data_IF_589395521374
#
_entry.id   IF_589395521374
#
_cell.length_a   1.000
_cell.length_b   1.000
_cell.length_c   1.000
_cell.angle_alpha   90.00
_cell.angle_beta   90.00
_cell.angle_gamma   90.00
#
_symmetry.space_group_name_H-M   'P 1'
#
loop_
_entity.id
_entity.type
_entity.pdbx_description
1 polymer ?
#
# COMPACT_ATOMS: atom_id res chain seq x y z
N UNK A 1 -4.29 2.38 14.02
CA UNK A 1 -3.94 2.89 12.49
C UNK A 1 -4.82 2.30 11.59
N UNK A 2 -5.62 2.98 10.82
CA UNK A 2 -6.07 2.18 9.27
C UNK A 2 -5.43 1.59 8.59
N UNK A 3 -4.62 0.77 8.09
CA UNK A 3 -4.39 0.53 6.82
C UNK A 3 -4.69 -0.71 5.46
N UNK A 4 -4.92 -0.02 4.47
CA UNK A 4 -5.51 -0.63 3.38
C UNK A 4 -4.26 -1.41 2.64
N UNK A 5 -4.59 -2.84 2.91
CA UNK A 5 -3.66 -3.18 2.03
C UNK A 5 -4.16 -4.10 0.44
N UNK A 6 -3.95 -3.95 -0.58
CA UNK A 6 -3.83 -4.15 -2.30
C UNK A 6 -2.86 -5.25 -2.09
N UNK A 7 -3.35 -6.42 -2.62
CA UNK A 7 -2.95 -7.48 -2.30
C UNK A 7 -3.29 -8.58 -3.20
N UNK A 8 -3.29 -8.82 -4.32
CA UNK A 8 -4.42 -10.56 -4.69
C UNK A 8 -3.85 -11.66 -4.09
N UNK A 9 -2.85 -11.86 -3.81
CA UNK A 9 -2.55 -13.41 -3.06
C UNK A 9 -3.21 -12.96 -1.65
N UNK A 10 -3.90 -14.51 -1.32
CA UNK A 10 -4.49 -14.24 -0.26
C UNK A 10 -3.87 -15.21 1.20
N UNK A 11 -2.58 -15.88 0.56
CA UNK A 11 -1.52 -16.18 1.50
C UNK A 11 -0.53 -15.03 1.94
N UNK A 12 -0.28 -13.95 1.38
CA UNK A 12 0.53 -13.14 1.00
C UNK A 12 -0.55 -12.06 2.01
N UNK A 13 -1.69 -11.72 1.74
CA UNK A 13 -2.64 -11.03 2.53
C UNK A 13 -2.75 -11.67 4.17
N UNK A 14 -2.70 -12.83 4.23
CA UNK A 14 -2.07 -13.78 5.84
C UNK A 14 -1.21 -13.20 6.54
N UNK A 15 -0.32 -12.79 5.85
CA UNK A 15 1.04 -12.14 6.14
C UNK A 15 1.07 -10.87 7.06
N UNK A 16 0.38 -10.21 6.01
CA UNK A 16 0.12 -8.71 6.76
C UNK A 16 -0.31 -9.36 8.31
N UNK A 17 -1.49 -10.06 8.48
CA UNK A 17 -1.88 -9.84 9.86
C UNK A 17 -1.35 -10.30 10.65
N UNK A 18 -0.38 -11.00 10.28
CA UNK A 18 1.36 -11.07 11.26
C UNK A 18 1.71 -9.97 11.34
N UNK A 19 2.05 -9.59 10.42
CA UNK A 19 2.93 -7.96 10.58
C UNK A 19 1.97 -6.88 11.47
N UNK A 20 0.56 -6.70 11.70
CA UNK A 20 -0.05 -6.07 11.88
C UNK A 20 -1.22 -6.49 13.09
N UNK A 21 -0.74 -7.07 14.17
CA UNK A 21 -2.15 -7.60 14.67
C UNK A 21 -3.31 -6.59 15.20
N UNK A 22 -4.30 -7.13 15.02
CA UNK A 22 -5.39 -6.74 14.51
C UNK A 22 -5.69 -5.87 16.09
N UNK A 23 -5.32 -6.40 17.34
CA UNK A 23 -5.23 -5.11 18.53
C UNK A 23 -5.02 -3.69 18.85
N UNK A 24 -4.01 -3.66 17.44
CA UNK A 24 -3.36 -2.53 16.95
C UNK A 24 -3.41 -1.32 16.24
N UNK A 25 -4.06 -2.66 15.06
CA UNK A 25 -4.37 -2.20 13.79
C UNK A 25 -5.82 -3.03 13.19
N UNK A 26 -6.13 -1.52 12.19
CA UNK A 26 -7.30 -1.84 11.43
C UNK A 26 -6.67 -1.84 10.19
N UNK A 27 -7.08 -3.34 9.74
CA UNK A 27 -6.45 -3.66 8.30
C UNK A 27 -7.97 -4.02 7.60
N UNK A 28 -7.96 -3.73 6.11
CA UNK A 28 -8.46 -3.34 4.99
C UNK A 28 -8.09 -4.40 4.04
N UNK A 29 -8.31 -5.08 3.30
CA UNK A 29 -7.56 -5.60 2.30
C UNK A 29 -8.49 -5.83 1.37
N UNK A 30 -7.86 -5.65 -0.10
CA UNK A 30 -8.50 -5.73 -1.37
C UNK A 30 -7.95 -6.22 -1.89
N UNK A 31 -8.60 -7.62 -3.09
CA UNK A 31 -7.36 -8.14 -3.90
C UNK A 31 -7.08 -7.46 -5.26
N UNK A 32 -7.76 -6.70 -5.68
CA UNK A 32 -7.55 -5.42 -6.66
C UNK A 32 -7.60 -4.29 -6.51
N UNK A 33 -6.64 -3.36 -7.83
CA UNK A 33 -6.56 -1.95 -7.47
C UNK A 33 -8.59 -1.30 -7.54
N UNK A 34 -9.46 -2.10 -8.44
CA UNK A 34 -10.95 -1.56 -8.50
C UNK A 34 -11.25 -1.48 -6.67
N UNK A 35 -10.95 -2.55 -6.26
CA UNK A 35 -12.15 -2.90 -5.13
C UNK A 35 -11.40 -1.92 -3.89
N UNK A 36 -9.80 -2.15 -3.99
CA UNK A 36 -9.09 -0.71 -3.58
C UNK A 36 -9.45 0.68 -3.23
N UNK A 37 -10.19 1.20 -4.76
CA UNK A 37 -10.34 2.38 -4.93
C UNK A 37 -11.79 2.84 -4.51
N UNK A 38 -12.45 1.44 -4.37
CA UNK A 38 -14.09 1.01 -3.82
C UNK A 38 -14.07 1.80 -2.23
N UNK A 39 -12.84 0.88 -1.75
CA UNK A 39 -12.81 0.95 -0.10
C UNK A 39 -12.51 1.94 -0.07
N UNK A 40 -11.53 2.87 -0.16
CA UNK A 40 -10.94 4.10 -0.23
C UNK A 40 -12.33 5.22 -0.05
N UNK A 41 -13.29 4.91 -1.02
CA UNK A 41 -14.21 5.83 -1.07
C UNK A 41 -15.63 5.64 -0.19
N UNK A 42 -15.45 4.51 -0.15
CA UNK A 42 -17.03 3.89 0.83
C UNK A 42 -16.25 4.26 2.31
N UNK A 43 -15.00 4.66 2.65
CA UNK A 43 -14.26 4.47 3.95
C UNK A 43 -15.04 5.69 4.99
N UNK A 44 -15.64 5.66 6.14
CA UNK A 44 -15.90 6.47 6.75
C UNK A 44 -14.94 7.44 7.54
N UNK A 45 -13.63 6.78 7.23
CA UNK A 45 -12.62 7.52 7.99
C UNK A 45 -11.56 7.08 7.12
N UNK A 46 -10.67 8.07 6.89
CA UNK A 46 -9.59 7.66 5.98
C UNK A 46 -8.28 6.58 6.18
N UNK A 47 -7.61 6.27 5.55
CA UNK A 47 -6.48 5.19 5.78
C UNK A 47 -5.35 6.19 5.91
N UNK A 48 -4.72 5.69 7.07
CA UNK A 48 -3.33 6.42 7.30
C UNK A 48 -2.14 5.90 6.59
N UNK A 49 -2.55 4.74 5.88
CA UNK A 49 -1.10 4.41 4.65
C UNK A 49 -2.13 2.91 4.18
N UNK A 50 -1.44 3.04 2.61
CA UNK A 50 -2.06 1.91 1.55
C UNK A 50 -0.55 1.34 1.28
N UNK A 51 -0.42 -0.38 1.69
CA UNK A 51 -0.03 -1.15 1.41
C UNK A 51 -0.04 -1.95 -0.03
N UNK A 52 0.72 -1.22 -1.41
CA UNK A 52 0.13 -2.16 -2.43
C UNK A 52 1.37 -2.65 -3.20
N UNK A 53 0.78 -3.60 -3.62
CA UNK A 53 1.51 -4.48 -4.95
C UNK A 53 1.40 -4.02 -6.39
N UNK A 54 2.52 -3.96 -7.30
CA UNK A 54 2.56 -3.06 -8.11
C UNK A 54 1.89 -3.89 -9.48
N UNK A 55 1.96 -5.50 -8.98
CA UNK A 55 1.51 -6.78 -10.40
C UNK A 55 0.22 -7.14 -9.74
N UNK A 56 -0.78 -6.94 -10.50
CA UNK A 56 -2.33 -7.11 -10.12
C UNK A 56 -2.94 -7.27 -11.08
N UNK A 57 -4.11 -8.62 -11.27
CA UNK A 57 -4.64 -8.60 -12.31
C UNK A 57 -5.71 -7.24 -12.16
N UNK A 58 -6.50 -6.78 -13.73
CA UNK A 58 -6.80 -6.10 -14.16
C UNK A 58 -6.58 -4.41 -13.51
N UNK A 59 -6.32 -4.21 -13.17
CA UNK A 59 -5.53 -2.71 -12.83
C UNK A 59 -4.11 -2.78 -12.30
N UNK A 60 -3.14 -2.52 -12.94
CA UNK A 60 -1.83 -2.56 -12.08
C UNK A 60 -1.45 -1.56 -10.91
N UNK A 61 -0.42 -1.77 -10.24
CA UNK A 61 -0.03 -0.67 -9.02
C UNK A 61 -0.29 1.06 -9.84
N UNK A 62 0.64 1.02 -10.66
CA UNK A 62 0.40 2.30 -11.20
C UNK A 62 -0.71 2.74 -11.70
N UNK A 63 -1.30 2.42 -12.21
CA UNK A 63 -2.90 2.90 -12.71
C UNK A 63 -3.48 3.27 -11.23
N UNK A 64 -3.24 2.20 -9.96
CA UNK A 64 -3.88 2.52 -8.79
C UNK A 64 -3.49 4.08 -8.20
N UNK A 65 -1.96 4.21 -8.07
CA UNK A 65 -1.59 5.32 -7.60
C UNK A 65 -2.07 6.53 -8.45
N UNK A 66 -2.35 6.43 -9.64
CA UNK A 66 -2.88 7.50 -10.64
C UNK A 66 -4.03 7.51 -9.86
N UNK A 67 -5.15 7.15 -9.84
CA UNK A 67 -6.09 7.00 -9.41
C UNK A 67 -6.45 7.87 -7.78
N UNK A 68 -5.34 7.34 -7.01
CA UNK A 68 -5.46 8.12 -5.72
C UNK A 68 -4.62 9.49 -5.62
N UNK A 69 -4.11 9.70 -6.54
CA UNK A 69 -3.32 10.72 -6.39
C UNK A 69 -3.82 12.04 -7.28
N UNK A 70 -4.87 11.31 -8.40
CA UNK A 70 -5.61 12.39 -8.73
C UNK A 70 -6.88 12.97 -8.15
N UNK A 71 -7.29 12.64 -6.73
CA UNK A 71 -8.33 12.93 -6.00
C UNK A 71 -7.92 13.52 -4.82
N UNK A 72 -8.23 15.09 -4.74
CA UNK A 72 -7.47 15.66 -3.76
C UNK A 72 -7.67 15.03 -2.20
N UNK A 73 -8.78 14.85 -2.14
CA UNK A 73 -8.98 13.98 -0.42
C UNK A 73 -8.13 12.57 -0.54
N UNK A 74 -7.45 11.88 -1.47
CA UNK A 74 -7.32 10.75 -0.94
C UNK A 74 -5.44 11.09 -1.44
N UNK A 75 -5.04 12.27 -2.22
CA UNK A 75 -3.93 12.47 -2.86
C UNK A 75 -2.58 12.53 -1.79
N UNK A 76 -2.92 12.89 -0.76
CA UNK A 76 -1.75 12.36 0.92
C UNK A 76 -1.72 11.12 1.16
N UNK A 77 -2.39 10.32 1.17
CA UNK A 77 -2.29 9.30 1.49
C UNK A 77 -0.88 8.39 1.40
N UNK A 78 0.00 8.11 2.12
CA UNK A 78 1.11 7.30 2.04
C UNK A 78 0.74 5.86 1.22
N UNK A 79 1.84 5.88 0.44
CA UNK A 79 1.93 4.57 -0.13
C UNK A 79 3.06 4.08 0.14
N UNK A 80 3.39 2.64 0.14
CA UNK A 80 4.34 1.68 0.49
C UNK A 80 4.16 0.49 -0.42
N UNK A 81 5.14 0.47 -1.24
CA UNK A 81 4.81 -0.44 -2.32
C UNK A 81 5.86 -1.98 -1.33
N UNK A 82 5.21 -3.05 -1.65
CA UNK A 82 5.64 -4.23 -1.69
C UNK A 82 5.57 -5.15 -2.97
N UNK A 83 7.10 -5.20 -3.22
CA UNK A 83 6.88 -5.36 -4.94
C UNK A 83 7.94 -6.66 -4.91
N UNK A 84 8.06 -7.87 -5.99
CA UNK A 84 8.86 -8.20 -6.14
C UNK A 84 9.56 -7.60 -7.42
N UNK A 85 9.07 -6.70 -8.14
CA UNK A 85 9.46 -5.87 -9.67
C UNK A 85 10.73 -5.52 -9.24
N UNK A 86 11.36 -5.71 -10.28
CA UNK A 86 12.80 -5.18 -10.75
C UNK A 86 12.93 -3.66 -10.02
N UNK A 87 13.94 -3.24 -9.10
CA UNK A 87 14.15 -1.75 -9.36
C UNK A 87 14.45 -1.41 -10.66
N UNK A 88 14.52 -0.32 -10.82
CA UNK A 88 14.85 0.05 -12.18
C UNK A 88 13.76 -0.48 -13.55
N UNK A 89 12.91 -1.34 -13.18
CA UNK A 89 12.05 -1.50 -14.45
C UNK A 89 11.25 -0.51 -14.75
N UNK A 90 10.31 -0.61 -15.84
CA UNK A 90 9.89 0.79 -16.24
C UNK A 90 8.23 0.83 -15.19
N UNK A 91 7.94 -0.18 -14.72
CA UNK A 91 7.08 -0.26 -13.72
C UNK A 91 7.31 0.38 -12.49
N UNK A 92 8.34 0.36 -12.21
CA UNK A 92 9.19 0.90 -10.75
C UNK A 92 9.19 2.03 -10.94
N UNK A 93 9.62 2.30 -12.40
CA UNK A 93 10.22 3.96 -12.81
C UNK A 93 8.95 4.91 -12.99
N UNK A 94 7.53 4.04 -12.75
CA UNK A 94 6.88 5.17 -13.33
C UNK A 94 5.97 5.06 -11.78
N UNK A 95 6.18 3.84 -10.83
CA UNK A 95 5.65 4.29 -9.64
C UNK A 95 6.53 5.31 -8.88
N UNK A 96 7.75 5.01 -8.79
CA UNK A 96 8.35 6.14 -7.84
C UNK A 96 7.99 7.82 -8.13
N UNK A 97 7.78 7.67 -9.85
CA UNK A 97 7.69 8.93 -10.31
C UNK A 97 6.34 9.38 -9.89
N UNK A 98 5.60 9.16 -9.52
CA UNK A 98 3.76 9.33 -8.97
C UNK A 98 4.40 9.84 -7.43
N UNK A 99 5.16 9.15 -6.79
CA UNK A 99 5.38 9.24 -5.17
C UNK A 99 4.79 8.49 -4.12
N UNK A 100 5.58 7.12 -4.31
CA UNK A 100 5.52 6.67 -3.10
C UNK A 100 5.98 7.07 -1.34
N UNK A 101 6.02 6.40 -0.69
CA UNK A 101 6.83 6.48 0.89
C UNK A 101 7.73 5.56 0.89
N UNK A 102 7.89 4.96 0.41
CA UNK A 102 8.51 3.53 0.64
C UNK A 102 8.66 2.30 -0.39
N UNK A 103 9.84 1.70 -0.22
CA UNK A 103 9.63 0.33 -1.21
C UNK A 103 10.06 -0.91 -0.19
N UNK A 104 9.45 -1.81 -0.12
CA UNK A 104 9.45 -3.32 0.58
C UNK A 104 9.87 -3.92 -0.65
N UNK A 105 10.97 -4.79 -0.92
CA UNK A 105 10.98 -5.76 -1.81
C UNK A 105 10.56 -7.17 -1.26
N UNK A 106 9.69 -8.13 -1.74
CA UNK A 106 9.14 -9.40 -1.87
C UNK A 106 10.37 -10.11 -1.84
N UNK A 107 10.42 -11.74 -1.22
CA UNK A 107 10.34 -11.50 -0.07
C UNK A 107 10.38 -10.62 1.47
N UNK A 108 9.31 -10.45 2.42
CA UNK A 108 9.60 -9.53 3.58
C UNK A 108 9.16 -10.18 4.68
N UNK A 109 9.90 -9.76 5.81
CA UNK A 109 9.86 -10.38 6.83
C UNK A 109 8.69 -8.92 7.56
N UNK A 110 8.22 -10.02 8.57
CA UNK A 110 6.60 -9.17 9.13
C UNK A 110 7.55 -7.55 10.42
N UNK A 111 8.57 -8.15 10.44
CA UNK A 111 9.52 -6.73 11.31
C UNK A 111 9.78 -5.82 10.24
N UNK A 112 10.13 -6.47 9.39
CA UNK A 112 10.72 -5.48 8.40
C UNK A 112 9.87 -4.38 7.92
N UNK A 113 8.56 -5.34 7.50
CA UNK A 113 7.85 -3.90 6.77
C UNK A 113 6.88 -3.67 8.11
N UNK A 114 6.91 -3.78 9.45
CA UNK A 114 6.43 -3.07 10.56
C UNK A 114 6.88 -1.87 11.01
N UNK A 115 8.60 -2.07 10.68
CA UNK A 115 9.59 -1.18 10.50
C UNK A 115 9.51 0.32 9.76
N UNK A 116 9.42 -0.16 8.50
CA UNK A 116 9.02 0.27 7.63
C UNK A 116 7.80 1.82 7.54
N UNK A 117 6.67 0.65 7.86
CA UNK A 117 5.41 1.51 7.90
C UNK A 117 5.36 2.63 9.33
N UNK A 118 6.47 2.12 10.43
CA UNK A 118 6.08 3.18 11.37
C UNK A 118 7.12 4.54 11.29
N UNK A 119 7.52 3.73 10.53
CA UNK A 119 8.80 4.98 10.15
C UNK A 119 8.11 6.12 9.04
N UNK A 120 7.79 5.49 7.99
CA UNK A 120 6.42 6.34 6.92
C UNK A 120 5.35 7.36 7.89
N UNK A 121 5.13 6.65 8.90
CA UNK A 121 3.94 7.42 9.89
C UNK A 121 4.12 8.28 10.80
N UNK A 122 5.48 7.61 11.41
CA UNK A 122 6.09 8.92 12.39
C UNK A 122 7.26 9.83 11.66
N UNK A 123 6.77 10.25 10.75
CA UNK A 123 7.85 11.25 9.68
C UNK A 123 7.71 12.22 9.73
N UNK A 124 8.66 13.44 10.57
CA UNK A 124 7.91 14.80 11.10
C UNK A 124 7.68 15.27 9.83
N UNK A 125 6.95 16.15 10.14
CA UNK A 125 6.12 17.11 9.36
C UNK A 125 7.48 18.50 9.33
N UNK A 126 8.09 18.33 8.52
CA UNK A 126 8.93 19.50 7.83
C UNK A 126 8.96 19.70 6.71
#
# INVERSE_FOLDING_TARGET
MRLLIVEDSPLVRKMYGLAFPKREHELTAAENGRLALAAIAEAQQPFDLILLDLRMPDMDGVEFIRAVRSKPAFARIPIVLTTAEPSGSDLMRQAEALGVAAVVRKPWKPQELRDVVQTVLHKPVG
#
